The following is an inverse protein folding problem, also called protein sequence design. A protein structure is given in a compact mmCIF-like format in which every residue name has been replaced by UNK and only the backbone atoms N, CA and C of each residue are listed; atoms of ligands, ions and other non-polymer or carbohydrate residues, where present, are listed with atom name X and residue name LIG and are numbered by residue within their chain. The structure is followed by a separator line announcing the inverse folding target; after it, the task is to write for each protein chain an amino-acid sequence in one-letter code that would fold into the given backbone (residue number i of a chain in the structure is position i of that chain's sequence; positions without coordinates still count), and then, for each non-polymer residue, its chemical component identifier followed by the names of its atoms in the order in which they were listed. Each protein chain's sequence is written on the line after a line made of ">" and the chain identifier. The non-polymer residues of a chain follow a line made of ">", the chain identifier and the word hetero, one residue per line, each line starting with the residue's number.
data_IF_183889347140
#
_entry.id   IF_183889347140
#
_cell.length_a   1.000
_cell.length_b   1.000
_cell.length_c   1.000
_cell.angle_alpha   90.00
_cell.angle_beta   90.00
_cell.angle_gamma   90.00
#
_symmetry.space_group_name_H-M   'P 1'
#
loop_
_entity.id
_entity.type
_entity.pdbx_description
1 polymer ?
#
# COMPACT_ATOMS: atom_id res chain seq x y z
N UNK A 1 12.05 59.17 107.76
CA UNK A 1 11.19 58.16 107.96
C UNK A 1 11.06 57.16 106.57
N UNK A 2 11.31 56.55 105.96
CA UNK A 2 11.40 55.14 105.73
C UNK A 2 12.40 54.65 104.36
N UNK A 3 13.34 53.59 104.08
CA UNK A 3 13.51 52.69 103.26
C UNK A 3 13.02 52.82 102.20
N UNK A 4 14.17 53.30 101.22
CA UNK A 4 14.14 52.24 99.65
C UNK A 4 14.38 51.08 99.79
N UNK A 5 13.88 50.31 98.28
CA UNK A 5 14.36 49.33 98.47
C UNK A 5 14.47 49.02 96.82
N UNK A 6 15.46 48.99 96.17
CA UNK A 6 15.91 48.30 94.43
C UNK A 6 15.78 47.31 94.06
N UNK A 7 15.21 47.07 93.24
CA UNK A 7 15.06 45.38 92.54
C UNK A 7 15.67 45.36 91.48
N UNK A 8 17.07 44.67 90.77
CA UNK A 8 17.82 44.63 89.70
C UNK A 8 16.13 43.79 89.11
N UNK A 9 16.07 43.69 87.99
CA UNK A 9 15.83 42.61 86.75
C UNK A 9 16.87 42.69 85.57
N UNK A 10 17.38 40.96 85.82
CA UNK A 10 18.30 40.92 85.08
C UNK A 10 17.31 40.68 83.63
N UNK A 11 18.32 41.33 82.45
CA UNK A 11 17.39 40.78 81.35
C UNK A 11 17.82 39.60 80.72
N UNK A 12 17.46 38.29 80.59
CA UNK A 12 18.06 37.53 79.79
C UNK A 12 17.75 37.44 77.86
N UNK A 13 19.08 37.59 77.53
CA UNK A 13 18.96 37.64 76.03
C UNK A 13 19.05 36.07 75.73
N UNK A 14 17.84 35.94 75.03
CA UNK A 14 17.75 35.01 73.84
C UNK A 14 18.25 34.25 72.55
N UNK A 15 19.82 34.11 72.37
CA UNK A 15 20.21 33.78 71.24
C UNK A 15 19.68 32.70 70.39
N UNK A 16 18.99 33.35 69.99
CA UNK A 16 18.14 32.14 68.99
C UNK A 16 19.59 32.07 67.97
N UNK A 17 20.16 30.81 67.91
CA UNK A 17 20.88 30.06 67.15
C UNK A 17 20.26 29.63 66.12
N UNK A 18 20.56 30.26 65.09
CA UNK A 18 20.21 30.22 63.16
C UNK A 18 20.93 28.62 62.82
N UNK A 19 20.95 27.76 63.03
CA UNK A 19 21.70 26.61 62.62
C UNK A 19 21.50 26.78 60.99
N UNK A 20 22.35 27.62 60.22
CA UNK A 20 22.80 27.77 58.76
C UNK A 20 23.00 26.20 58.30
N UNK A 21 22.00 25.62 57.36
CA UNK A 21 22.48 24.11 57.33
C UNK A 21 23.62 24.44 56.28
N UNK A 22 24.39 23.78 55.87
CA UNK A 22 25.51 24.10 54.86
C UNK A 22 25.15 23.46 53.52
N UNK A 23 24.62 24.55 52.89
CA UNK A 23 24.60 24.33 51.48
C UNK A 23 25.26 22.92 50.99
N UNK A 24 25.04 22.00 50.75
CA UNK A 24 25.72 20.59 50.05
C UNK A 24 26.04 21.23 48.48
N UNK A 25 26.80 21.14 48.70
CA UNK A 25 27.58 21.95 46.51
C UNK A 25 27.46 20.33 45.94
N UNK A 26 26.10 20.70 45.15
CA UNK A 26 25.77 19.67 43.98
C UNK A 26 25.95 19.85 42.57
N UNK A 27 26.53 19.64 42.09
CA UNK A 27 27.25 19.60 40.41
C UNK A 27 25.33 19.19 39.86
N UNK A 28 25.22 20.46 39.21
CA UNK A 28 24.10 20.27 38.61
C UNK A 28 23.72 20.41 37.01
N UNK A 29 22.80 19.75 36.33
CA UNK A 29 23.01 19.52 34.63
C UNK A 29 21.38 19.99 34.18
N UNK A 30 21.23 20.32 32.81
CA UNK A 30 20.17 20.58 32.41
C UNK A 30 19.48 19.34 31.84
N UNK A 31 18.12 19.43 31.95
CA UNK A 31 17.67 18.30 30.95
C UNK A 31 17.03 18.48 29.91
N UNK A 32 17.39 17.83 29.47
CA UNK A 32 17.95 17.69 27.74
C UNK A 32 16.65 16.92 26.96
N UNK A 33 15.90 17.95 26.06
CA UNK A 33 15.12 17.54 25.51
C UNK A 33 15.80 16.50 23.79
N UNK A 34 15.58 15.72 23.76
CA UNK A 34 16.08 14.88 22.49
C UNK A 34 14.95 13.86 21.70
N UNK A 35 14.71 13.96 20.41
CA UNK A 35 14.11 12.83 20.07
C UNK A 35 14.59 11.53 20.36
N UNK A 36 13.71 10.59 20.55
CA UNK A 36 14.26 9.09 20.65
C UNK A 36 14.35 8.83 18.77
N UNK A 37 15.63 7.88 18.70
CA UNK A 37 15.96 7.57 17.62
C UNK A 37 16.70 5.79 18.31
N UNK A 38 15.44 5.01 18.03
CA UNK A 38 15.95 3.73 18.84
C UNK A 38 15.27 3.10 17.62
N UNK A 39 16.73 2.12 17.47
CA UNK A 39 16.06 0.69 16.22
C UNK A 39 15.51 -0.36 16.74
N UNK A 40 14.07 -1.05 16.38
CA UNK A 40 13.91 -1.95 17.05
C UNK A 40 13.84 -3.14 15.51
N UNK A 41 13.74 -4.36 16.29
CA UNK A 41 14.17 -5.51 15.12
C UNK A 41 12.12 -5.71 15.33
N UNK A 42 11.72 -5.67 14.10
CA UNK A 42 10.60 -6.18 13.92
C UNK A 42 10.55 -7.23 13.10
N UNK A 43 9.60 -8.36 13.46
CA UNK A 43 9.07 -9.69 12.43
C UNK A 43 8.74 -9.35 11.22
N UNK A 44 8.44 -9.71 9.61
CA UNK A 44 7.96 -9.40 8.75
C UNK A 44 7.61 -10.42 7.76
N UNK A 45 7.36 -10.01 6.62
CA UNK A 45 6.39 -11.19 5.88
C UNK A 45 6.73 -10.81 4.34
N UNK A 46 7.59 -11.55 3.34
CA UNK A 46 8.04 -10.94 2.35
C UNK A 46 6.52 -11.83 1.40
N UNK A 47 5.49 -11.18 0.80
CA UNK A 47 4.62 -11.17 -0.24
C UNK A 47 4.78 -11.31 -1.86
N UNK A 48 4.44 -11.76 -2.85
CA UNK A 48 4.59 -11.19 -4.36
C UNK A 48 4.14 -10.04 -4.05
N UNK A 49 4.36 -9.24 -5.57
CA UNK A 49 4.09 -7.35 -5.84
C UNK A 49 2.62 -8.09 -6.51
N UNK A 50 2.14 -8.76 -7.22
CA UNK A 50 1.40 -9.60 -7.70
C UNK A 50 0.94 -10.69 -7.70
N UNK A 51 -0.27 -11.29 -7.15
CA UNK A 51 -0.74 -13.11 -7.57
C UNK A 51 -1.52 -13.02 -8.20
N UNK A 52 -1.99 -13.60 -8.78
CA UNK A 52 -3.57 -14.20 -9.65
C UNK A 52 -3.29 -15.31 -9.73
N UNK A 53 -4.84 -16.25 -9.32
CA UNK A 53 -5.21 -17.57 -9.74
C UNK A 53 -6.09 -17.02 -10.98
N UNK A 54 -5.43 -17.73 -12.50
CA UNK A 54 -6.02 -17.81 -13.64
C UNK A 54 -7.17 -18.84 -13.90
N UNK A 55 -7.80 -18.19 -14.32
CA UNK A 55 -9.28 -19.05 -15.02
C UNK A 55 -9.90 -18.66 -16.26
N UNK A 56 -10.23 -20.02 -16.61
CA UNK A 56 -11.25 -20.11 -17.65
C UNK A 56 -12.14 -19.44 -17.74
N UNK A 57 -12.40 -17.85 -19.11
CA UNK A 57 -13.70 -17.25 -19.26
C UNK A 57 -14.32 -17.96 -20.32
N UNK A 58 -14.39 -18.68 -20.43
CA UNK A 58 -15.02 -19.44 -21.93
C UNK A 58 -15.06 -21.01 -21.31
N UNK A 59 -16.09 -22.23 -21.52
CA UNK A 59 -16.29 -23.73 -21.81
C UNK A 59 -15.35 -23.95 -22.78
N UNK A 60 -14.44 -25.13 -22.75
CA UNK A 60 -14.10 -25.89 -23.46
C UNK A 60 -12.91 -26.88 -22.24
N UNK A 61 -12.40 -28.10 -23.58
CA UNK A 61 -11.46 -29.06 -23.00
C UNK A 61 -10.25 -28.49 -22.78
N UNK A 62 -9.24 -28.74 -22.13
CA UNK A 62 -8.09 -28.56 -21.64
C UNK A 62 -7.17 -29.14 -23.27
N UNK A 63 -6.61 -28.60 -24.06
CA UNK A 63 -5.98 -29.05 -25.25
C UNK A 63 -4.58 -29.17 -24.88
N UNK A 64 -4.11 -28.03 -24.49
CA UNK A 64 -2.65 -27.74 -23.92
C UNK A 64 -2.13 -27.17 -23.06
N UNK A 65 -1.27 -27.47 -21.88
CA UNK A 65 -0.75 -26.82 -21.13
C UNK A 65 0.54 -26.80 -21.08
N UNK A 66 1.47 -25.53 -21.80
CA UNK A 66 2.74 -24.70 -22.18
C UNK A 66 3.55 -24.82 -21.22
N UNK A 67 3.22 -24.47 -20.32
CA UNK A 67 3.62 -23.94 -18.87
C UNK A 67 3.77 -25.49 -17.53
N UNK A 68 4.54 -25.32 -16.89
CA UNK A 68 4.28 -25.92 -15.29
C UNK A 68 5.17 -25.23 -14.10
N UNK A 69 5.19 -25.49 -13.18
CA UNK A 69 5.58 -24.81 -11.81
C UNK A 69 7.30 -24.76 -12.31
N UNK A 70 6.98 -23.27 -11.62
CA UNK A 70 8.28 -22.88 -11.70
C UNK A 70 8.43 -22.42 -13.07
N UNK A 71 7.66 -22.46 -14.34
CA UNK A 71 7.78 -21.62 -15.55
C UNK A 71 7.74 -20.33 -15.14
N UNK A 72 9.08 -19.63 -15.90
CA UNK A 72 9.12 -17.90 -16.00
C UNK A 72 8.61 -17.47 -17.14
N UNK A 73 7.35 -16.50 -17.19
CA UNK A 73 6.56 -16.35 -18.29
C UNK A 73 6.69 -14.80 -18.38
N UNK A 74 6.06 -14.16 -19.85
CA UNK A 74 6.11 -12.99 -19.89
C UNK A 74 4.82 -12.92 -20.39
N UNK A 75 4.57 -11.33 -20.03
CA UNK A 75 3.05 -10.84 -20.17
C UNK A 75 2.94 -11.12 -21.45
N UNK A 76 1.23 -11.63 -21.91
CA UNK A 76 0.57 -12.24 -22.85
C UNK A 76 1.34 -13.43 -23.76
N UNK A 77 2.39 -13.90 -22.95
CA UNK A 77 2.77 -15.33 -23.02
C UNK A 77 1.47 -16.44 -23.14
N UNK A 78 1.11 -17.42 -24.26
CA UNK A 78 -0.12 -18.31 -23.66
C UNK A 78 0.50 -19.45 -22.78
N UNK A 79 -0.29 -19.73 -21.73
CA UNK A 79 -0.32 -20.74 -20.87
C UNK A 79 -1.02 -21.84 -21.09
N UNK A 80 -2.26 -21.66 -21.58
CA UNK A 80 -3.30 -22.92 -21.76
C UNK A 80 -3.75 -22.68 -23.28
N UNK A 81 -4.14 -23.61 -23.69
CA UNK A 81 -4.64 -23.79 -24.38
C UNK A 81 -6.02 -24.75 -24.62
N UNK A 82 -6.98 -24.20 -24.87
CA UNK A 82 -8.32 -25.02 -24.60
C UNK A 82 -9.10 -24.74 -26.28
N UNK A 83 -9.76 -26.41 -26.08
CA UNK A 83 -10.79 -26.90 -27.57
C UNK A 83 -11.91 -26.80 -27.46
N UNK A 84 -12.38 -26.00 -28.24
CA UNK A 84 -14.17 -26.03 -27.74
C UNK A 84 -14.37 -25.90 -28.94
N UNK A 85 -14.92 -27.19 -29.49
CA UNK A 85 -15.45 -27.63 -31.05
C UNK A 85 -16.62 -27.12 -31.59
N UNK A 86 -17.89 -26.60 -30.55
CA UNK A 86 -18.59 -26.25 -30.78
C UNK A 86 -18.92 -24.77 -30.87
N UNK A 87 -17.92 -23.91 -30.33
CA UNK A 87 -17.72 -22.71 -30.56
C UNK A 87 -16.90 -22.54 -32.12
N UNK A 88 -16.45 -23.19 -32.45
CA UNK A 88 -15.89 -23.32 -33.82
C UNK A 88 -17.26 -23.34 -34.87
N UNK A 89 -18.08 -24.60 -34.67
CA UNK A 89 -19.06 -24.59 -35.16
C UNK A 89 -20.10 -23.74 -35.55
N UNK A 90 -20.22 -22.74 -33.99
CA UNK A 90 -21.05 -21.63 -33.97
C UNK A 90 -20.38 -20.56 -35.15
N UNK A 91 -18.80 -19.91 -34.96
CA UNK A 91 -18.45 -19.31 -35.67
C UNK A 91 -18.78 -19.65 -37.00
N UNK A 92 -18.61 -20.33 -37.75
CA UNK A 92 -18.85 -20.99 -39.02
C UNK A 92 -19.67 -20.79 -39.35
N UNK A 93 -20.69 -21.18 -38.49
CA UNK A 93 -22.38 -20.65 -39.44
C UNK A 93 -22.40 -19.30 -38.95
N UNK A 94 -21.73 -18.84 -38.02
CA UNK A 94 -22.17 -16.79 -38.03
C UNK A 94 -21.41 -16.66 -39.25
N UNK A 95 -20.19 -17.02 -39.86
CA UNK A 95 -19.68 -16.42 -41.04
C UNK A 95 -20.57 -16.98 -42.40
N UNK A 96 -20.99 -18.11 -42.56
CA UNK A 96 -22.21 -18.02 -43.78
C UNK A 96 -23.37 -17.35 -43.31
N UNK A 97 -23.71 -16.68 -42.39
CA UNK A 97 -24.85 -15.68 -42.00
C UNK A 97 -23.88 -14.16 -42.72
N UNK A 98 -23.07 -14.19 -42.82
CA UNK A 98 -22.32 -12.72 -43.03
C UNK A 98 -22.59 -12.60 -44.72
N UNK A 99 -21.92 -13.96 -45.27
CA UNK A 99 -21.91 -14.35 -46.70
C UNK A 99 -23.19 -13.60 -47.40
N UNK A 100 -24.24 -14.48 -46.97
CA UNK A 100 -25.54 -14.46 -47.37
C UNK A 100 -25.86 -13.15 -47.31
N UNK A 101 -26.14 -12.16 -46.16
CA UNK A 101 -26.25 -10.81 -46.05
C UNK A 101 -25.58 -10.00 -46.75
N UNK A 102 -24.22 -10.66 -47.22
CA UNK A 102 -23.49 -9.43 -48.08
C UNK A 102 -23.96 -10.02 -49.59
N UNK A 103 -24.35 -11.00 -49.82
CA UNK A 103 -24.96 -11.42 -51.02
C UNK A 103 -26.28 -10.71 -51.45
N UNK A 104 -27.01 -10.43 -50.66
CA UNK A 104 -28.03 -9.70 -50.71
C UNK A 104 -28.35 -8.30 -50.54
N UNK A 105 -27.08 -7.60 -50.23
CA UNK A 105 -26.51 -6.18 -50.36
C UNK A 105 -26.01 -6.18 -51.74
N UNK A 106 -25.07 -7.00 -51.92
CA UNK A 106 -24.89 -6.80 -53.59
C UNK A 106 -26.35 -7.00 -54.46
N UNK A 107 -27.34 -8.00 -54.44
CA UNK A 107 -28.43 -7.75 -55.14
C UNK A 107 -29.24 -6.29 -54.87
N UNK A 108 -29.29 -6.48 -53.77
CA UNK A 108 -30.24 -4.93 -54.23
C UNK A 108 -29.01 -3.50 -54.27
N UNK A 109 -27.94 -3.70 -54.72
CA UNK A 109 -27.17 -2.64 -54.90
C UNK A 109 -27.27 -2.65 -56.43
N UNK A 110 -27.17 -4.09 -57.28
CA UNK A 110 -27.29 -4.10 -58.36
C UNK A 110 -28.68 -3.90 -59.17
N UNK A 111 -30.45 -3.75 -58.16
CA UNK A 111 -31.27 -3.42 -58.32
C UNK A 111 -31.06 -2.01 -58.23
N UNK A 112 -30.64 -0.95 -57.20
CA UNK A 112 -30.43 0.61 -57.27
C UNK A 112 -30.12 0.91 -58.71
N UNK A 113 -29.08 0.43 -58.95
CA UNK A 113 -28.43 0.54 -60.32
C UNK A 113 -28.97 0.68 -61.04
N UNK A 114 -29.70 -0.24 -61.28
CA UNK A 114 -30.76 -0.42 -62.31
C UNK A 114 -31.96 0.56 -62.31
N UNK A 115 -32.50 0.84 -61.03
CA UNK A 115 -33.40 1.95 -60.87
C UNK A 115 -32.85 3.32 -61.16
N UNK A 116 -31.58 3.75 -60.75
CA UNK A 116 -30.94 4.75 -61.00
C UNK A 116 -31.05 4.96 -62.58
N UNK A 117 -30.50 4.39 -63.43
CA UNK A 117 -30.07 4.21 -64.55
C UNK A 117 -31.42 4.18 -65.31
N UNK A 118 -32.79 3.48 -64.65
CA UNK A 118 -34.21 4.08 -65.84
C UNK A 118 -34.10 5.39 -65.08
N UNK A 119 -34.70 6.10 -63.79
CA UNK A 119 -34.65 7.43 -63.64
C UNK A 119 -33.95 8.30 -64.24
N UNK A 120 -32.95 8.41 -64.78
CA UNK A 120 -31.69 9.25 -65.20
C UNK A 120 -32.63 9.63 -66.80
N UNK A 121 -32.49 7.90 -67.61
CA UNK A 121 -33.08 8.13 -68.93
C UNK A 121 -33.83 8.66 -69.05
N UNK A 122 -35.02 8.74 -68.34
CA UNK A 122 -36.48 9.22 -68.15
C UNK A 122 -36.45 10.93 -67.97
N UNK A 123 -35.55 11.02 -66.89
CA UNK A 123 -35.27 12.40 -66.66
C UNK A 123 -35.03 13.47 -67.73
N UNK A 124 -34.11 12.73 -68.33
CA UNK A 124 -33.09 13.61 -69.60
C UNK A 124 -34.41 13.49 -70.95
N UNK A 125 -35.12 12.05 -71.02
CA UNK A 125 -36.35 12.28 -72.17
C UNK A 125 -37.02 13.12 -71.46
N UNK A 126 -37.54 14.03 -69.74
CA UNK A 126 -38.76 14.99 -69.82
C UNK A 126 -38.35 16.18 -70.18
N UNK A 127 -36.47 16.05 -70.51
CA UNK A 127 -36.58 17.79 -70.53
C UNK A 127 -36.77 17.84 -72.27
N UNK A 128 -37.46 16.95 -73.06
CA UNK A 128 -38.15 17.00 -74.35
C UNK A 128 -39.89 17.16 -74.26
N UNK A 129 -40.64 18.54 -74.23
CA UNK A 129 -41.72 18.03 -74.06
C UNK A 129 -42.51 17.48 -74.75
N UNK A 130 -43.26 16.39 -74.22
CA UNK A 130 -44.17 15.55 -74.38
C UNK A 130 -43.70 14.36 -74.75
N UNK A 131 -42.45 14.16 -74.65
CA UNK A 131 -41.45 12.67 -74.74
C UNK A 131 -41.58 11.53 -73.38
N UNK A 132 -42.57 12.15 -72.49
CA UNK A 132 -42.71 11.83 -71.14
C UNK A 132 -43.51 11.68 -70.45
N UNK A 133 -44.75 11.13 -70.15
CA UNK A 133 -46.24 11.39 -68.81
C UNK A 133 -45.32 11.59 -67.75
N UNK A 134 -45.89 12.44 -67.38
CA UNK A 134 -45.20 13.31 -65.81
C UNK A 134 -45.50 12.09 -64.36
N UNK A 135 -46.57 10.87 -64.49
CA UNK A 135 -46.46 9.86 -63.73
C UNK A 135 -45.54 9.23 -63.81
N UNK A 136 -44.74 8.59 -65.22
CA UNK A 136 -43.98 7.79 -65.30
C UNK A 136 -42.50 8.33 -65.34
N UNK A 137 -41.88 9.78 -65.01
CA UNK A 137 -41.45 10.05 -64.38
C UNK A 137 -41.15 9.86 -62.96
N UNK A 138 -42.59 10.17 -61.84
CA UNK A 138 -42.43 10.24 -60.42
C UNK A 138 -42.65 8.75 -59.97
N UNK A 139 -43.00 7.91 -60.93
CA UNK A 139 -42.97 6.35 -60.90
C UNK A 139 -41.77 6.11 -61.19
N UNK A 140 -40.75 6.34 -61.36
CA UNK A 140 -39.25 6.10 -61.65
C UNK A 140 -38.48 6.42 -60.52
N UNK A 141 -38.72 7.75 -60.14
CA UNK A 141 -38.58 8.36 -58.90
C UNK A 141 -38.57 7.65 -57.79
N UNK A 142 -40.15 7.27 -57.25
CA UNK A 142 -40.27 6.16 -56.30
C UNK A 142 -39.70 4.55 -56.10
N UNK A 143 -39.78 4.47 -57.68
CA UNK A 143 -39.38 3.27 -57.60
C UNK A 143 -37.39 3.10 -57.25
N UNK A 144 -36.71 3.94 -57.97
CA UNK A 144 -34.97 4.29 -57.37
C UNK A 144 -35.27 4.78 -55.62
N UNK A 145 -35.89 5.49 -55.00
CA UNK A 145 -36.23 5.71 -53.30
C UNK A 145 -36.27 4.61 -53.03
N UNK A 146 -37.53 3.78 -53.45
CA UNK A 146 -37.62 2.64 -52.80
C UNK A 146 -36.41 1.73 -52.78
N UNK A 147 -35.33 0.98 -54.23
CA UNK A 147 -34.34 0.38 -54.19
C UNK A 147 -33.36 0.91 -53.38
N UNK A 148 -33.26 2.47 -52.98
CA UNK A 148 -32.24 2.88 -51.94
C UNK A 148 -32.39 2.50 -50.82
N UNK A 149 -33.56 2.46 -50.21
CA UNK A 149 -34.27 2.51 -48.98
C UNK A 149 -34.05 0.82 -48.73
N UNK A 150 -34.34 -0.39 -49.36
CA UNK A 150 -33.68 -1.52 -49.86
C UNK A 150 -32.55 -1.60 -49.54
N UNK A 151 -31.56 -0.97 -50.21
CA UNK A 151 -29.96 -1.27 -50.64
C UNK A 151 -29.57 -0.82 -49.21
N UNK A 152 -29.82 0.14 -48.59
CA UNK A 152 -29.66 0.61 -46.77
C UNK A 152 -29.97 -0.23 -45.55
N UNK A 153 -31.33 -1.06 -46.18
CA UNK A 153 -32.08 -2.22 -45.00
C UNK A 153 -30.80 -3.43 -45.22
N UNK A 154 -30.12 -3.40 -46.25
CA UNK A 154 -29.51 -4.97 -46.62
C UNK A 154 -28.08 -4.14 -46.18
N UNK A 155 -27.81 -3.05 -46.27
CA UNK A 155 -26.70 -2.74 -45.71
C UNK A 155 -26.57 -2.89 -44.12
N UNK A 156 -27.61 -2.57 -43.51
CA UNK A 156 -27.65 -2.77 -41.93
C UNK A 156 -27.72 -3.96 -41.26
N UNK A 157 -28.50 -5.11 -42.12
CA UNK A 157 -28.52 -6.41 -41.95
C UNK A 157 -27.09 -7.11 -42.15
N UNK A 158 -26.49 -6.84 -42.95
CA UNK A 158 -25.31 -7.36 -43.28
C UNK A 158 -24.00 -6.65 -42.49
N UNK A 159 -23.89 -5.86 -41.80
CA UNK A 159 -23.56 -5.24 -40.58
C UNK A 159 -24.06 -5.86 -39.31
N UNK A 160 -24.99 -6.14 -38.78
CA UNK A 160 -25.29 -6.84 -37.91
C UNK A 160 -24.64 -8.38 -38.32
N UNK A 161 -25.00 -8.92 -39.15
CA UNK A 161 -23.99 -10.20 -39.15
C UNK A 161 -23.02 -9.87 -38.45
N UNK A 162 -22.32 -9.16 -39.35
CA UNK A 162 -20.64 -9.24 -39.44
C UNK A 162 -20.19 -8.94 -37.56
N UNK A 163 -21.25 -8.19 -37.03
CA UNK A 163 -20.72 -7.89 -35.44
C UNK A 163 -21.28 -8.80 -34.94
N UNK A 164 -22.30 -9.77 -34.89
CA UNK A 164 -22.67 -11.02 -34.37
C UNK A 164 -21.16 -12.07 -34.76
N UNK A 165 -20.75 -12.28 -36.01
CA UNK A 165 -19.40 -13.02 -35.74
C UNK A 165 -18.32 -12.44 -35.48
N UNK A 166 -18.04 -11.20 -35.44
CA UNK A 166 -16.88 -10.64 -34.37
C UNK A 166 -17.49 -10.62 -33.00
N UNK A 167 -18.33 -10.94 -32.38
CA UNK A 167 -18.18 -11.44 -31.27
C UNK A 167 -18.51 -12.66 -30.88
N UNK A 168 -18.44 -13.86 -31.48
CA UNK A 168 -18.16 -14.81 -31.59
C UNK A 168 -16.66 -15.10 -31.70
N UNK A 169 -16.02 -14.67 -32.38
CA UNK A 169 -14.55 -14.53 -32.63
C UNK A 169 -13.46 -13.59 -31.50
N UNK A 170 -14.52 -12.91 -30.84
CA UNK A 170 -13.99 -12.01 -29.47
C UNK A 170 -13.69 -13.27 -28.57
N UNK A 171 -15.11 -14.34 -28.30
CA UNK A 171 -15.15 -14.82 -27.43
C UNK A 171 -14.60 -16.00 -27.88
N UNK A 172 -13.79 -16.79 -28.78
CA UNK A 172 -13.06 -17.48 -29.16
C UNK A 172 -11.63 -17.43 -28.71
N UNK A 173 -11.13 -15.95 -28.62
CA UNK A 173 -9.86 -15.38 -28.18
C UNK A 173 -9.25 -15.82 -26.58
N UNK A 174 -10.34 -16.13 -25.83
CA UNK A 174 -10.52 -16.46 -24.89
C UNK A 174 -9.95 -18.01 -24.36
N UNK A 175 -9.81 -18.98 -25.76
CA UNK A 175 -9.53 -20.35 -25.57
C UNK A 175 -8.03 -20.46 -25.19
N UNK A 176 -7.26 -19.04 -25.80
CA UNK A 176 -6.21 -19.16 -25.36
C UNK A 176 -5.58 -18.01 -24.26
N UNK A 177 -5.25 -18.79 -23.54
CA UNK A 177 -5.19 -18.24 -21.68
C UNK A 177 -3.72 -17.63 -21.32
N UNK A 178 -3.84 -16.43 -21.57
CA UNK A 178 -2.29 -15.55 -21.52
C UNK A 178 -2.31 -15.33 -20.27
N UNK A 179 -0.65 -14.86 -19.74
CA UNK A 179 0.08 -14.23 -18.67
C UNK A 179 -0.27 -12.98 -18.68
N UNK A 180 -1.16 -12.30 -17.49
CA UNK A 180 -1.71 -11.07 -17.42
C UNK A 180 -0.23 -10.15 -17.14
N UNK A 181 0.50 -10.48 -16.34
CA UNK A 181 2.12 -9.90 -16.06
C UNK A 181 3.26 -10.79 -16.10
N UNK A 182 4.13 -10.18 -16.34
CA UNK A 182 5.33 -11.23 -15.90
C UNK A 182 5.96 -11.59 -14.89
N UNK A 183 6.24 -12.94 -14.36
CA UNK A 183 5.99 -13.96 -13.47
C UNK A 183 6.57 -15.34 -13.47
N UNK A 184 6.13 -15.73 -12.64
CA UNK A 184 6.18 -17.16 -12.45
C UNK A 184 5.28 -18.25 -12.19
N UNK A 185 5.12 -18.92 -13.04
CA UNK A 185 3.65 -19.90 -12.45
C UNK A 185 3.81 -20.95 -11.21
N UNK A 186 3.70 -20.59 -9.88
CA UNK A 186 3.49 -21.37 -8.93
C UNK A 186 2.69 -22.51 -8.55
N UNK A 187 1.62 -22.80 -9.48
CA UNK A 187 0.99 -24.03 -9.23
C UNK A 187 0.11 -24.23 -10.68
N UNK A 188 -0.10 -25.66 -10.98
CA UNK A 188 -0.30 -25.82 -12.39
C UNK A 188 -1.93 -26.65 -11.50
N UNK A 189 -2.59 -26.34 -11.59
CA UNK A 189 -4.05 -27.20 -11.06
C UNK A 189 -4.83 -27.90 -11.94
N UNK A 190 -4.83 -27.93 -13.29
CA UNK A 190 -5.35 -28.39 -14.66
C UNK A 190 -4.64 -29.35 -15.29
N UNK A 191 -4.84 -30.32 -15.91
CA UNK A 191 -4.11 -31.40 -17.08
C UNK A 191 -5.08 -31.30 -18.04
N UNK A 192 -4.16 -31.59 -19.55
CA UNK A 192 -4.73 -31.97 -20.91
C UNK A 192 -6.04 -32.80 -21.04
N UNK A 193 -7.62 -32.83 -21.24
CA UNK A 193 -8.49 -33.32 -21.45
C UNK A 193 -9.34 -32.66 -19.47
N UNK A 194 -8.96 -31.86 -19.54
CA UNK A 194 -9.90 -31.85 -18.62
C UNK A 194 -10.94 -30.27 -18.94
N UNK A 195 -11.94 -30.35 -18.55
CA UNK A 195 -13.24 -29.72 -18.94
C UNK A 195 -13.18 -28.39 -17.81
N UNK A 196 -12.83 -27.43 -18.28
CA UNK A 196 -13.12 -25.88 -17.79
C UNK A 196 -13.95 -25.14 -18.50
N UNK A 197 -14.25 -23.87 -17.70
CA UNK A 197 -15.41 -22.89 -18.41
C UNK A 197 -15.89 -22.06 -17.07
N UNK A 198 -16.44 -21.27 -17.04
CA UNK A 198 -17.37 -19.80 -16.16
C UNK A 198 -17.98 -21.00 -15.11
N UNK A 199 -18.12 -20.45 -14.09
CA UNK A 199 -18.79 -21.35 -12.90
C UNK A 199 -18.11 -22.51 -12.47
N UNK A 200 -16.93 -22.71 -12.87
CA UNK A 200 -16.23 -23.90 -12.17
C UNK A 200 -14.91 -22.83 -11.20
N UNK A 201 -15.38 -22.94 -10.23
CA UNK A 201 -14.37 -22.17 -9.50
C UNK A 201 -12.44 -23.20 -9.11
N UNK A 202 -12.62 -23.74 -9.82
CA UNK A 202 -11.15 -24.24 -10.17
C UNK A 202 -10.05 -23.03 -11.01
N UNK A 203 -8.95 -22.80 -9.97
CA UNK A 203 -8.04 -22.18 -10.93
C UNK A 203 -7.25 -22.64 -12.01
N UNK A 204 -7.01 -22.55 -13.38
CA UNK A 204 -5.98 -23.68 -14.00
C UNK A 204 -4.37 -23.28 -13.65
N UNK A 205 -4.08 -21.94 -13.28
CA UNK A 205 -2.80 -21.56 -12.62
C UNK A 205 -2.71 -20.68 -11.66
N UNK A 206 -1.96 -20.90 -10.71
CA UNK A 206 -1.19 -19.65 -9.83
C UNK A 206 0.18 -19.24 -10.36
N UNK A 207 -0.33 -17.40 -10.44
CA UNK A 207 0.74 -16.63 -11.29
C UNK A 207 1.18 -15.71 -9.92
N UNK A 208 2.49 -15.51 -9.77
CA UNK A 208 3.06 -14.76 -8.86
C UNK A 208 4.79 -13.53 -9.61
N UNK A 209 3.84 -12.72 -8.88
CA UNK A 209 4.84 -11.56 -9.79
C UNK A 209 6.46 -11.49 -8.30
N UNK A 210 7.89 -12.00 -8.90
CA UNK A 210 8.46 -12.24 -8.03
C UNK A 210 10.50 -10.99 -8.42
N UNK A 211 9.90 -10.49 -9.45
CA UNK A 211 11.20 -9.70 -9.43
C UNK A 211 10.98 -8.28 -8.85
N UNK A 212 9.97 -7.88 -7.95
CA UNK A 212 9.40 -6.88 -7.28
C UNK A 212 8.24 -7.58 -6.22
N UNK A 213 8.23 -7.37 -4.83
CA UNK A 213 8.29 -8.03 -3.58
C UNK A 213 7.62 -6.59 -2.99
N UNK A 214 6.68 -7.12 -1.97
CA UNK A 214 5.57 -6.48 -0.59
C UNK A 214 6.12 -7.22 0.76
N UNK A 215 7.31 -6.38 1.41
CA UNK A 215 7.89 -6.53 2.72
C UNK A 215 6.48 -6.33 4.04
N UNK A 216 5.69 -6.61 3.82
CA UNK A 216 4.51 -6.23 5.30
C UNK A 216 5.32 -6.33 6.73
N UNK A 217 5.30 -5.29 7.22
CA UNK A 217 5.94 -4.87 8.85
C UNK A 217 4.23 -4.84 9.35
N UNK A 218 4.19 -5.18 10.35
CA UNK A 218 3.41 -4.67 11.31
C UNK A 218 4.51 -3.70 12.78
N UNK A 219 4.08 -2.67 12.13
CA UNK A 219 4.39 -1.68 13.37
C UNK A 219 3.62 -1.70 14.55
N UNK A 220 4.29 -2.08 15.92
CA UNK A 220 3.13 -0.99 17.13
C UNK A 220 2.91 0.31 16.84
N UNK A 221 1.64 0.39 17.93
CA UNK A 221 1.19 1.85 17.80
C UNK A 221 1.77 2.45 17.92
N UNK A 222 2.68 2.09 19.14
CA UNK A 222 3.76 3.12 19.98
C UNK A 222 4.95 3.94 19.36
N UNK A 223 4.79 3.31 18.08
CA UNK A 223 6.10 3.14 17.08
C UNK A 223 6.05 3.77 15.31
N UNK A 224 4.65 3.97 15.64
CA UNK A 224 4.06 4.16 14.13
C UNK A 224 3.95 6.05 13.26
N UNK A 225 3.91 6.78 14.94
CA UNK A 225 4.26 8.10 14.69
C UNK A 225 5.54 8.69 14.04
N UNK A 226 6.59 7.76 13.53
CA UNK A 226 7.44 8.41 12.58
C UNK A 226 8.15 7.48 11.17
N UNK A 227 6.74 6.77 11.07
CA UNK A 227 6.73 6.43 9.57
C UNK A 227 6.58 7.60 8.82
N UNK A 228 7.54 7.50 7.65
CA UNK A 228 7.49 8.70 6.37
C UNK A 228 8.00 7.68 5.42
N UNK A 229 6.74 7.53 4.41
CA UNK A 229 6.63 7.47 3.23
C UNK A 229 8.17 7.58 2.39
N UNK A 230 8.49 6.72 1.54
CA UNK A 230 10.31 6.66 0.93
C UNK A 230 11.61 6.67 1.63
N UNK A 231 10.85 6.19 3.43
CA UNK A 231 12.25 6.26 3.64
C UNK A 231 12.91 4.50 3.75
N UNK A 232 13.98 4.44 3.43
CA UNK A 232 14.73 2.89 3.25
C UNK A 232 15.24 2.85 4.58
N UNK A 233 14.28 1.01 4.54
CA UNK A 233 14.63 0.38 5.61
C UNK A 233 15.21 -0.83 5.61
N UNK A 234 16.03 -1.26 6.14
CA UNK A 234 16.99 -2.70 6.00
C UNK A 234 16.82 -3.60 6.30
N UNK A 235 16.72 -4.44 6.47
CA UNK A 235 16.16 -6.06 6.91
C UNK A 235 16.94 -7.19 6.69
N UNK A 236 17.35 -8.16 7.08
CA UNK A 236 17.66 -9.39 6.80
C UNK A 236 17.10 -10.54 6.92
N UNK A 237 17.52 -11.63 6.08
CA UNK A 237 16.71 -12.90 5.88
C UNK A 237 17.23 -13.77 6.77
N UNK A 238 16.83 -14.88 6.91
CA UNK A 238 17.08 -16.05 7.97
C UNK A 238 18.06 -16.89 6.53
N UNK A 239 17.84 -17.39 5.39
CA UNK A 239 18.14 -17.62 4.10
C UNK A 239 19.59 -17.13 3.82
N UNK A 240 20.20 -15.81 4.36
CA UNK A 240 20.93 -14.83 3.75
C UNK A 240 21.59 -14.47 5.29
N UNK A 241 22.36 -14.40 6.03
CA UNK A 241 22.43 -14.45 7.35
C UNK A 241 23.33 -13.03 6.89
N UNK A 242 24.28 -13.18 5.86
CA UNK A 242 25.37 -12.27 6.18
C UNK A 242 25.17 -10.85 4.59
N UNK A 243 23.59 -11.10 4.36
CA UNK A 243 23.27 -10.23 3.27
C UNK A 243 22.21 -9.06 4.25
N UNK A 244 22.36 -8.01 3.97
CA UNK A 244 21.60 -7.01 4.01
C UNK A 244 20.49 -6.36 3.19
N UNK A 245 19.40 -6.28 2.75
CA UNK A 245 18.37 -6.00 1.82
C UNK A 245 17.84 -4.30 2.33
N UNK A 246 17.20 -3.97 1.38
CA UNK A 246 16.73 -2.85 1.81
C UNK A 246 15.32 -2.93 1.16
N UNK A 247 14.22 -2.09 1.84
CA UNK A 247 12.89 -2.17 1.23
C UNK A 247 12.29 -0.64 1.70
N UNK A 248 11.63 0.25 0.54
CA UNK A 248 11.10 1.16 0.67
C UNK A 248 10.03 1.46 1.07
N UNK A 249 9.51 2.35 1.85
CA UNK A 249 8.12 2.48 2.46
C UNK A 249 7.34 3.26 1.43
N UNK A 250 6.16 2.34 0.93
CA UNK A 250 5.60 2.63 -0.36
C UNK A 250 4.02 3.22 0.11
N UNK A 251 3.96 2.23 1.18
CA UNK A 251 2.02 2.31 1.91
C UNK A 251 2.31 2.51 3.26
N UNK A 252 1.29 2.91 3.91
CA UNK A 252 0.87 2.92 5.54
C UNK A 252 -1.07 2.49 5.38
N UNK A 253 -1.15 1.62 5.80
CA UNK A 253 -2.46 1.12 6.39
C UNK A 253 -3.47 2.17 6.79
N UNK A 254 -2.84 2.81 7.73
CA UNK A 254 -3.54 3.76 8.62
C UNK A 254 -4.87 3.33 9.08
N UNK A 255 -4.58 2.00 9.56
CA UNK A 255 -5.26 1.16 9.67
C UNK A 255 -5.08 0.28 11.07
N UNK A 256 -5.30 -0.18 12.04
CA UNK A 256 -4.49 -1.14 13.24
C UNK A 256 -5.52 -1.69 13.08
N UNK A 257 -4.41 -3.56 13.29
CA UNK A 257 -5.28 -4.64 13.88
C UNK A 257 -5.45 -4.95 15.51
N UNK A 258 -6.74 -4.94 15.75
CA UNK A 258 -6.99 -4.95 16.87
C UNK A 258 -6.80 -5.83 17.92
N UNK A 259 -6.42 -7.32 17.40
CA UNK A 259 -5.85 -8.09 17.90
C UNK A 259 -4.55 -8.25 18.02
N UNK A 260 -3.77 -7.71 17.33
CA UNK A 260 -2.21 -7.42 17.20
C UNK A 260 -1.83 -6.40 18.00
N UNK A 261 -2.62 -5.11 17.90
CA UNK A 261 -2.08 -3.71 17.95
C UNK A 261 -0.66 -3.02 17.39
N UNK A 262 -1.39 -3.78 16.03
CA UNK A 262 0.34 -3.34 14.49
C UNK A 262 -0.57 -2.58 13.82
N UNK A 263 0.20 -1.85 13.30
CA UNK A 263 -0.27 -0.59 11.85
C UNK A 263 0.66 -1.87 10.45
N UNK A 264 -0.36 -2.54 9.40
CA UNK A 264 0.88 -2.81 8.49
C UNK A 264 1.42 -2.02 7.49
N UNK A 265 2.54 -2.14 7.51
CA UNK A 265 3.28 -0.76 6.92
C UNK A 265 4.14 -1.88 5.77
N UNK A 266 3.50 -1.55 4.60
CA UNK A 266 4.14 -2.13 3.62
C UNK A 266 5.73 -1.58 2.80
N UNK A 267 6.48 -2.11 2.49
CA UNK A 267 7.65 -1.57 2.03
C UNK A 267 7.91 -2.36 0.50
N UNK A 268 8.32 -1.54 -0.41
CA UNK A 268 8.52 -2.21 -2.01
C UNK A 268 10.07 -2.49 -1.47
N UNK A 269 10.23 -3.85 -2.40
CA UNK A 269 11.45 -4.72 -2.90
C UNK A 269 12.04 -4.76 -3.80
N UNK A 270 12.93 -5.03 -4.81
CA UNK A 270 13.51 -4.84 -5.71
C UNK A 270 14.11 -6.17 -5.62
N UNK A 271 13.59 -7.37 -6.19
CA UNK A 271 14.21 -9.17 -6.08
C UNK A 271 15.00 -8.98 -7.64
N UNK A 272 15.61 -8.79 -8.73
CA UNK A 272 16.01 -9.16 -9.55
C UNK A 272 16.95 -9.88 -9.96
N UNK A 273 17.56 -10.28 -8.99
CA UNK A 273 18.30 -11.49 -8.70
C UNK A 273 17.42 -12.49 -8.65
N UNK A 274 16.11 -12.30 -8.11
CA UNK A 274 15.97 -13.81 -7.42
C UNK A 274 16.08 -14.32 -5.84
N UNK A 275 16.85 -14.15 -5.60
CA UNK A 275 17.49 -14.05 -3.86
C UNK A 275 16.45 -14.30 -2.88
N UNK A 276 15.36 -13.66 -2.99
CA UNK A 276 13.97 -13.33 -2.24
C UNK A 276 13.29 -14.09 -2.88
N UNK A 277 12.34 -15.23 -2.02
CA UNK A 277 10.65 -15.58 -2.36
C UNK A 277 9.79 -15.33 -1.22
N UNK A 278 8.29 -15.02 -2.16
CA UNK A 278 7.41 -14.77 -0.69
C UNK A 278 7.10 -15.66 0.09
N UNK A 279 6.58 -15.38 0.79
CA UNK A 279 6.66 -16.34 2.03
C UNK A 279 7.97 -16.72 2.72
N UNK A 280 9.06 -15.90 2.77
CA UNK A 280 10.03 -15.25 3.60
C UNK A 280 9.69 -14.47 4.95
N UNK A 281 10.25 -14.83 5.90
CA UNK A 281 9.82 -13.90 7.15
C UNK A 281 11.32 -13.47 7.31
N UNK A 282 11.49 -12.08 7.04
CA UNK A 282 12.85 -11.59 7.45
C UNK A 282 12.90 -10.51 8.94
N UNK A 283 13.81 -10.32 9.42
CA UNK A 283 13.73 -9.57 10.69
C UNK A 283 13.99 -8.05 9.75
N UNK A 284 13.07 -7.35 10.43
CA UNK A 284 13.76 -5.78 9.91
C UNK A 284 14.14 -4.31 10.87
N UNK A 285 15.10 -3.97 11.06
CA UNK A 285 15.38 -3.24 11.73
C UNK A 285 15.14 -1.54 10.99
N UNK A 286 13.99 -1.88 12.12
CA UNK A 286 12.81 -0.61 12.18
C UNK A 286 13.08 0.50 12.76
N UNK A 287 13.53 1.91 12.41
CA UNK A 287 13.78 2.95 13.20
C UNK A 287 12.67 3.59 13.34
N UNK A 288 12.44 3.10 15.09
CA UNK A 288 11.60 3.43 16.39
C UNK A 288 11.71 5.22 16.47
N UNK A 289 10.78 5.99 15.69
CA UNK A 289 10.37 7.61 15.93
C UNK A 289 9.64 7.84 16.30
N UNK A 290 9.53 8.33 18.15
CA UNK A 290 8.56 9.29 19.05
C UNK A 290 8.47 10.68 18.45
N UNK A 291 7.16 10.84 18.08
CA UNK A 291 6.84 12.33 17.64
C UNK A 291 7.18 13.14 18.78
N UNK A 292 7.22 13.01 20.10
CA UNK A 292 7.21 13.71 20.81
C UNK A 292 9.25 13.94 21.38
N UNK A 293 9.52 14.66 21.84
CA UNK A 293 11.12 14.40 22.02
C UNK A 293 10.72 14.24 23.57
N UNK A 294 11.96 13.24 23.69
CA UNK A 294 11.76 12.41 25.15
C UNK A 294 12.93 13.51 26.22
N UNK A 295 12.89 13.22 27.49
CA UNK A 295 13.79 13.99 28.41
C UNK A 295 14.86 12.93 28.90
N UNK A 296 15.81 13.63 28.61
CA UNK A 296 17.22 12.59 28.78
C UNK A 296 18.19 13.46 29.87
N UNK A 297 18.88 12.52 31.22
CA UNK A 297 19.34 12.92 31.69
C UNK A 297 20.64 12.10 32.02
N UNK A 298 21.92 12.58 32.58
CA UNK A 298 23.24 11.39 32.72
C UNK A 298 22.72 10.61 33.50
N UNK A 299 23.11 9.24 33.38
CA UNK A 299 22.32 7.51 33.77
C UNK A 299 22.90 7.97 35.36
N UNK A 300 23.72 8.64 36.11
CA UNK A 300 24.62 8.52 37.28
C UNK A 300 23.55 10.20 38.04
N UNK A 301 22.50 10.63 37.39
CA UNK A 301 21.77 11.41 38.07
C UNK A 301 20.23 10.63 38.50
N UNK A 302 19.56 9.51 37.83
CA UNK A 302 18.70 8.58 38.06
C UNK A 302 19.21 7.62 39.71
N UNK A 303 18.35 7.79 40.41
CA UNK A 303 18.95 7.24 41.72
C UNK A 303 17.89 6.10 41.37
N UNK A 304 18.48 4.90 41.97
CA UNK A 304 17.20 3.73 42.47
C UNK A 304 17.35 2.91 43.76
N UNK A 305 16.03 2.90 44.02
CA UNK A 305 16.41 2.10 45.63
C UNK A 305 15.44 1.46 45.25
N UNK A 306 14.98 0.37 46.83
CA UNK A 306 14.27 -0.94 46.20
C UNK A 306 12.79 -0.30 46.67
N UNK A 307 12.38 0.96 46.63
CA UNK A 307 11.05 1.45 46.65
C UNK A 307 10.72 2.15 46.06
N UNK A 308 11.70 3.41 45.08
CA UNK A 308 11.48 4.19 44.04
C UNK A 308 12.44 3.97 43.12
N UNK A 309 11.91 4.71 41.95
CA UNK A 309 13.46 5.34 40.78
C UNK A 309 13.20 7.17 40.88
N UNK A 310 13.94 7.95 41.06
CA UNK A 310 13.63 8.97 41.14
C UNK A 310 15.22 9.94 40.45
N UNK A 311 15.12 10.94 39.87
CA UNK A 311 15.81 12.48 40.14
C UNK A 311 15.66 13.21 41.12
N UNK A 312 16.86 13.65 41.51
CA UNK A 312 16.61 15.04 42.33
C UNK A 312 17.03 16.35 41.48
N UNK A 313 15.44 17.18 41.17
CA UNK A 313 15.32 18.19 40.38
C UNK A 313 15.85 19.89 41.88
N UNK A 314 16.58 20.21 41.36
CA UNK A 314 16.82 21.81 41.84
C UNK A 314 15.72 22.55 41.94
N UNK A 315 15.20 23.33 42.60
CA UNK A 315 13.99 24.39 42.76
C UNK A 315 14.22 25.22 43.70
N UNK A 316 14.36 26.42 43.48
CA UNK A 316 15.02 27.27 44.48
C UNK A 316 15.70 27.49 45.46
N UNK A 317 16.79 26.67 45.20
CA UNK A 317 17.84 26.19 45.65
C UNK A 317 17.37 25.02 46.28
N UNK A 318 16.56 24.31 46.36
CA UNK A 318 16.34 23.01 47.23
C UNK A 318 16.59 21.78 46.44
N UNK A 319 16.73 20.79 47.13
CA UNK A 319 16.72 19.76 46.80
C UNK A 319 15.39 19.10 46.59
N UNK A 320 14.50 18.55 45.47
CA UNK A 320 13.07 17.99 45.25
C UNK A 320 13.51 17.00 44.70
N UNK A 321 12.45 15.64 44.89
CA UNK A 321 13.01 14.20 44.47
C UNK A 321 11.78 13.92 43.46
N UNK A 322 12.11 13.58 42.24
CA UNK A 322 10.85 13.59 41.57
C UNK A 322 11.17 12.13 40.59
N UNK A 323 9.97 11.25 40.96
CA UNK A 323 10.10 10.39 40.67
C UNK A 323 9.67 9.68 39.00
N UNK A 324 10.28 9.16 38.57
CA UNK A 324 10.66 8.65 37.48
C UNK A 324 10.75 7.21 36.80
N UNK A 325 10.20 6.91 35.61
CA UNK A 325 10.07 5.53 34.97
C UNK A 325 11.69 5.80 33.86
N UNK A 326 12.59 4.45 33.99
CA UNK A 326 13.64 4.66 33.25
C UNK A 326 13.51 4.15 31.62
N UNK A 327 13.73 4.77 30.77
CA UNK A 327 13.25 4.18 29.15
C UNK A 327 14.83 4.02 28.53
N UNK A 328 14.96 4.53 27.25
CA UNK A 328 15.83 4.02 26.49
C UNK A 328 16.84 5.05 26.51
N UNK A 329 18.36 4.21 27.35
CA UNK A 329 19.50 4.45 27.24
C UNK A 329 20.11 5.08 25.70
N UNK A 330 21.39 6.09 25.62
CA UNK A 330 21.72 6.69 24.37
C UNK A 330 22.90 7.10 25.24
N UNK A 331 24.34 6.19 25.12
CA UNK A 331 25.42 6.55 25.50
C UNK A 331 25.75 7.04 26.82
N UNK A 332 25.74 8.02 27.75
CA UNK A 332 25.88 8.66 29.03
C UNK A 332 24.69 8.82 29.55
N UNK A 333 23.38 9.01 28.70
CA UNK A 333 22.08 9.61 28.64
C UNK A 333 21.36 8.84 28.93
N UNK A 334 20.20 8.67 29.86
CA UNK A 334 19.43 7.67 29.95
C UNK A 334 18.07 8.55 30.07
N UNK A 335 17.21 7.77 28.97
CA UNK A 335 15.65 8.91 28.78
C UNK A 335 14.57 8.82 30.32
N UNK A 336 14.07 9.50 30.86
CA UNK A 336 13.49 9.54 31.60
C UNK A 336 11.90 10.00 31.48
N UNK A 337 10.88 9.60 32.34
CA UNK A 337 9.43 10.08 32.21
C UNK A 337 8.60 10.13 33.29
N UNK A 338 9.03 11.41 33.51
CA UNK A 338 8.12 12.06 34.79
C UNK A 338 7.87 13.36 34.81
N UNK A 339 7.27 14.00 35.77
CA UNK A 339 7.10 15.20 35.69
C UNK A 339 8.10 16.36 35.57
N UNK A 340 8.88 16.15 34.96
CA UNK A 340 10.03 16.93 34.68
C UNK A 340 9.86 17.68 32.85
N UNK A 341 10.43 18.69 32.67
CA UNK A 341 10.40 19.75 31.61
C UNK A 341 11.88 20.06 30.90
N UNK A 342 11.80 20.12 29.64
CA UNK A 342 13.47 20.28 29.11
C UNK A 342 14.18 21.82 29.98
N UNK A 343 15.17 21.54 30.28
CA UNK A 343 15.81 22.92 30.82
C UNK A 343 15.87 22.85 32.08
N UNK A 344 15.09 22.26 33.01
CA UNK A 344 15.08 22.28 34.66
C UNK A 344 16.42 21.82 34.99
N UNK A 345 16.66 22.10 35.93
CA UNK A 345 18.34 21.67 36.43
C UNK A 345 18.21 20.22 37.42
N UNK A 346 18.68 19.17 37.08
CA UNK A 346 18.91 17.99 37.96
C UNK A 346 20.21 17.68 38.36
N UNK A 347 20.37 16.89 39.76
CA UNK A 347 21.76 16.53 40.36
C UNK A 347 22.40 15.42 39.40
N UNK A 348 23.69 15.73 39.12
CA UNK A 348 24.47 14.87 37.96
C UNK A 348 24.99 13.82 38.55
N UNK A 349 24.94 13.39 40.17
CA UNK A 349 25.07 12.25 40.12
C UNK A 349 24.16 12.68 41.69
N UNK A 350 23.12 11.96 41.64
CA UNK A 350 22.12 11.70 42.97
C UNK A 350 22.96 10.61 43.89
N UNK A 351 22.41 10.95 45.30
CA UNK A 351 22.47 10.09 46.25
C UNK A 351 21.21 10.07 46.66
N UNK A 352 21.19 8.94 47.43
CA UNK A 352 19.53 9.34 48.47
C UNK A 352 19.95 9.61 49.86
N UNK A 353 21.12 10.33 49.74
CA UNK A 353 22.00 10.98 51.26
C UNK A 353 21.26 12.66 51.03
N UNK A 354 20.82 13.05 49.34
CA UNK A 354 20.49 14.03 49.29
C UNK A 354 19.37 14.15 49.40
N UNK A 355 18.75 14.46 50.76
CA UNK A 355 17.30 14.42 51.15
C UNK A 355 16.72 15.49 50.65
N UNK A 356 15.29 15.16 50.53
CA UNK A 356 14.13 16.13 50.10
C UNK A 356 14.22 17.59 50.80
N UNK A 357 14.15 18.74 50.47
CA UNK A 357 14.39 20.14 51.10
C UNK A 357 15.46 20.36 51.32
N UNK A 358 16.68 20.38 51.07
CA UNK A 358 17.99 20.40 51.37
C UNK A 358 18.78 21.46 50.51
N UNK A 359 19.58 21.97 50.96
CA UNK A 359 19.95 23.54 49.95
C UNK A 359 20.98 23.07 48.88
N UNK A 360 20.76 23.64 47.97
CA UNK A 360 21.76 22.86 47.01
C UNK A 360 22.35 24.06 46.92
N UNK A 361 23.58 24.45 46.66
CA UNK A 361 24.47 25.30 46.34
C UNK A 361 24.95 25.29 45.05
N UNK A 362 24.28 25.51 43.85
CA UNK A 362 24.92 25.73 42.73
C UNK A 362 26.54 25.97 42.24
N UNK A 363 27.46 25.10 41.89
CA UNK A 363 27.95 25.29 41.31
C UNK A 363 28.02 25.36 39.79
N UNK A 364 27.91 26.37 38.92
CA UNK A 364 27.70 25.94 37.46
C UNK A 364 28.68 25.60 37.45
N UNK A 365 28.86 24.32 36.46
CA UNK A 365 30.26 24.01 35.95
C UNK A 365 30.55 24.34 34.77
N UNK A 366 31.47 25.51 34.06
CA UNK A 366 31.98 25.75 32.78
C UNK A 366 32.40 24.78 32.06
#
# INVERSE_FOLDING_TARGET
>A
MTHSRAVFGAAVAVAILWQGGSAQSADTVAVVAKPVSQTIELPAEILPYLAVSVHARVAGYVDRVLVDRGSVVKQGEVLVELSAPEMAAQIAEAESKVQAAEADRLQAEAQLSAAESTYDRMKTAAETPGAVAGNELVQAEKQRDAARALLNSRQQAAKAAEASARALRDLAAYLEISAPFDGVVTERLVHPGALVGPGNDVALLTMQQVSRLRLVVPVPEENFGGIVKGTSVPFQVPAWPERSYSGVVARVSHTLDQKTRTMPVELDVNNHDGSLAPGMYPTVKWPARRTRPSLFVPRTSVVTTSERTFVIRERNGRAEWVDVKKGAAEGDLIEVVGNLKAGERVVRRGTDELREGTPIGAKSGS
#
